data_IF_619445914831
#
_entry.id   IF_619445914831
#
_cell.length_a   1.000
_cell.length_b   1.000
_cell.length_c   1.000
_cell.angle_alpha   90.00
_cell.angle_beta   90.00
_cell.angle_gamma   90.00
#
_symmetry.space_group_name_H-M   'P 1'
#
loop_
_entity.id
_entity.type
_entity.pdbx_description
1 polymer ?
#
# COMPACT_ATOMS: atom_id res chain seq x y z
N UNK A 1 -13.24 -7.23 -2.20
CA UNK A 1 -12.39 -5.85 -1.87
C UNK A 1 -10.92 -6.14 -2.41
N UNK A 2 -10.47 -4.49 -2.68
CA UNK A 2 -8.81 -4.73 -2.66
C UNK A 2 -7.99 -5.25 -1.26
N UNK A 3 -9.01 -5.40 -0.07
CA UNK A 3 -8.47 -5.75 1.01
C UNK A 3 -7.77 -7.81 0.68
N UNK A 4 -9.16 -8.39 -0.39
CA UNK A 4 -8.66 -9.76 -0.57
C UNK A 4 -8.22 -10.12 -1.24
N UNK A 5 -7.78 -8.79 -2.39
CA UNK A 5 -7.19 -9.44 -3.44
C UNK A 5 -5.42 -9.42 -3.10
N UNK A 6 -5.78 -8.26 -2.26
CA UNK A 6 -3.82 -8.13 -1.58
C UNK A 6 -4.10 -9.34 -0.30
N UNK A 7 -4.68 -9.80 -0.01
CA UNK A 7 -4.93 -11.16 0.99
C UNK A 7 -3.84 -11.79 -0.27
N UNK A 8 -5.04 -12.63 -1.35
CA UNK A 8 -4.25 -13.43 -1.82
C UNK A 8 -3.13 -13.08 -2.68
N UNK A 9 -2.41 -12.21 -2.65
CA UNK A 9 -1.45 -11.86 -3.56
C UNK A 9 -0.45 -12.27 -2.06
N UNK A 10 -1.03 -11.20 -1.08
CA UNK A 10 0.43 -11.67 0.38
C UNK A 10 0.62 -13.21 0.65
N UNK A 11 -0.71 -14.00 0.25
CA UNK A 11 -0.23 -15.23 1.19
C UNK A 11 0.00 -16.39 -0.31
N UNK A 12 0.38 -15.88 -1.68
CA UNK A 12 0.66 -16.64 -2.25
C UNK A 12 2.21 -15.98 -2.44
N UNK A 13 2.80 -15.19 -1.83
CA UNK A 13 3.84 -14.77 -1.65
C UNK A 13 4.55 -14.02 -2.85
N UNK A 14 3.16 -13.42 -3.49
CA UNK A 14 3.97 -12.78 -5.17
C UNK A 14 4.48 -11.32 -4.48
N UNK A 15 4.72 -10.52 -3.08
CA UNK A 15 4.76 -9.35 -2.92
C UNK A 15 6.06 -9.84 -1.46
N UNK A 16 6.73 -9.20 -1.05
CA UNK A 16 7.73 -9.15 0.14
C UNK A 16 7.24 -7.91 1.07
N UNK A 17 7.44 -7.02 0.28
CA UNK A 17 6.95 -5.50 0.59
C UNK A 17 6.28 -4.65 0.16
N UNK A 18 5.26 -4.21 0.51
CA UNK A 18 4.14 -3.20 0.15
C UNK A 18 4.12 -1.94 0.97
N UNK A 19 3.96 -0.74 0.02
CA UNK A 19 3.92 0.72 -0.35
C UNK A 19 2.75 1.00 -0.31
N UNK A 20 1.94 1.35 0.66
CA UNK A 20 0.31 1.94 0.64
C UNK A 20 0.79 3.44 0.07
N UNK A 21 -0.16 3.83 -0.73
CA UNK A 21 0.04 5.40 -1.15
C UNK A 21 -1.32 5.74 -1.20
N UNK A 22 -2.22 6.34 -0.23
CA UNK A 22 -3.23 6.89 -0.43
C UNK A 22 -3.93 8.01 0.23
N UNK A 23 -5.01 8.74 0.47
CA UNK A 23 -4.90 9.78 1.24
C UNK A 23 -5.28 9.25 2.96
N UNK A 24 -5.21 9.83 3.53
CA UNK A 24 -5.16 9.41 5.14
C UNK A 24 -6.42 9.21 5.77
N UNK A 25 -7.32 9.55 4.88
CA UNK A 25 -8.87 8.53 5.35
C UNK A 25 -9.01 7.44 4.55
N UNK A 26 -8.78 7.07 3.56
CA UNK A 26 -8.55 5.44 3.07
C UNK A 26 -7.26 4.58 3.58
N UNK A 27 -6.90 5.07 4.04
CA UNK A 27 -5.47 4.18 4.58
C UNK A 27 -5.80 4.03 6.34
N UNK A 28 -7.05 4.77 7.06
CA UNK A 28 -7.57 4.83 8.02
C UNK A 28 -8.28 3.42 8.17
N UNK A 29 -9.05 3.47 6.74
CA UNK A 29 -10.09 2.57 6.17
C UNK A 29 -9.67 1.18 6.11
N UNK A 30 -8.43 1.33 5.28
CA UNK A 30 -7.63 0.00 4.68
C UNK A 30 -7.26 -0.59 6.22
N UNK A 31 -6.67 -0.09 6.53
CA UNK A 31 -6.27 -0.59 8.15
C UNK A 31 -7.28 -1.45 8.85
N UNK A 32 -8.10 -0.80 8.94
CA UNK A 32 -9.31 -1.74 9.43
C UNK A 32 -9.87 -2.83 9.12
N UNK A 33 -9.88 -2.69 7.85
CA UNK A 33 -10.56 -3.76 6.34
C UNK A 33 -8.75 -4.75 6.11
N UNK A 34 -7.97 -4.34 6.05
CA UNK A 34 -6.77 -5.14 5.97
C UNK A 34 -6.41 -6.21 7.16
N UNK A 35 -5.61 -7.32 6.72
CA UNK A 35 -5.63 -8.70 7.15
C UNK A 35 -4.53 -8.71 7.90
N UNK A 36 -4.50 -9.50 8.77
CA UNK A 36 -2.93 -8.96 9.29
C UNK A 36 -1.25 -9.57 8.62
N UNK A 37 -1.39 -10.76 8.01
CA UNK A 37 -0.59 -11.01 6.71
C UNK A 37 -0.03 -9.95 5.76
N UNK A 38 -1.47 -9.02 5.15
CA UNK A 38 -0.84 -8.19 4.39
C UNK A 38 -0.31 -6.49 5.49
N UNK A 39 -0.81 -6.45 6.46
CA UNK A 39 -0.16 -5.68 7.10
C UNK A 39 0.86 -5.59 7.79
N UNK A 40 1.47 -6.85 8.12
CA UNK A 40 3.19 -6.90 8.38
C UNK A 40 3.85 -7.07 7.16
N UNK A 41 3.33 -7.19 5.99
CA UNK A 41 4.20 -6.30 5.15
C UNK A 41 4.48 -5.29 4.34
N UNK A 42 3.01 -4.22 4.63
CA UNK A 42 3.11 -3.14 4.47
C UNK A 42 4.57 -2.37 5.46
N UNK A 43 5.77 -2.20 4.99
CA UNK A 43 6.87 -1.36 4.72
C UNK A 43 6.77 -0.01 5.09
N UNK A 44 5.66 0.86 4.32
CA UNK A 44 5.76 2.43 4.48
C UNK A 44 4.11 2.13 4.30
N UNK A 45 3.75 3.61 4.68
CA UNK A 45 2.52 3.92 4.04
C UNK A 45 2.46 5.93 3.98
N UNK A 46 2.22 6.75 3.21
CA UNK A 46 2.48 7.54 1.93
C UNK A 46 0.93 8.25 2.56
N UNK A 47 0.70 9.02 3.52
CA UNK A 47 -0.47 9.85 2.98
C UNK A 47 -0.27 10.88 2.30
N UNK A 48 -0.26 10.09 1.13
CA UNK A 48 -0.29 11.78 -0.36
C UNK A 48 -1.34 11.14 -1.29
N UNK A 49 -2.34 12.03 -1.33
CA UNK A 49 -2.84 12.28 -2.75
C UNK A 49 -2.21 12.10 -3.53
N UNK A 50 -1.62 11.21 -4.76
CA UNK A 50 -1.25 10.75 -6.04
C UNK A 50 -2.04 10.53 -6.66
N UNK A 51 -3.07 11.01 -6.81
CA UNK A 51 -3.92 11.16 -7.96
C UNK A 51 -3.42 11.36 -9.07
N UNK A 52 -3.80 11.22 -10.39
CA UNK A 52 -2.68 11.58 -11.73
C UNK A 52 -1.47 11.44 -11.30
N UNK A 53 -0.16 11.09 -10.60
CA UNK A 53 1.17 10.66 -10.68
C UNK A 53 1.35 9.39 -11.08
N UNK A 54 2.93 9.20 -12.27
CA UNK A 54 2.82 8.38 -12.93
C UNK A 54 3.85 7.35 -12.17
N UNK A 55 3.71 6.62 -12.54
CA UNK A 55 4.54 5.21 -11.90
C UNK A 55 6.49 5.81 -11.53
N UNK A 56 6.94 6.35 -12.37
CA UNK A 56 8.16 7.24 -12.33
C UNK A 56 7.84 8.43 -11.12
N UNK A 57 6.73 9.14 -10.75
CA UNK A 57 7.04 10.26 -10.07
C UNK A 57 6.59 9.70 -8.63
N UNK A 58 6.02 8.44 -8.38
CA UNK A 58 6.42 7.35 -7.38
C UNK A 58 8.13 6.88 -6.99
N UNK A 59 8.57 6.62 -8.06
CA UNK A 59 10.04 6.42 -7.60
C UNK A 59 10.66 7.14 -7.20
N UNK A 60 10.61 8.47 -7.68
CA UNK A 60 11.28 9.81 -7.24
C UNK A 60 10.57 10.03 -5.60
N UNK A 61 9.62 9.88 -6.07
CA UNK A 61 9.33 10.30 -3.90
C UNK A 61 9.70 8.82 -3.35
N UNK A 62 9.60 8.05 -3.42
CA UNK A 62 10.49 6.59 -3.02
C UNK A 62 11.90 6.79 -2.43
N UNK A 63 12.63 7.03 -3.84
CA UNK A 63 13.97 7.39 -3.40
C UNK A 63 14.23 8.90 -2.60
N UNK A 64 13.63 9.58 -2.63
CA UNK A 64 13.73 10.87 -1.87
C UNK A 64 13.59 10.51 -0.31
N UNK A 65 12.82 8.97 0.16
CA UNK A 65 12.46 9.16 1.82
C UNK A 65 13.44 8.24 1.76
#
# INVERSE_FOLDING_TARGET
DIADRLYKLAHRGEFDQLVLIAPPQVLGEMRQKLHKEVSEKVQAEIPKTLTNHTVFDIENLLKAA
#
